data_IF_452471234945
#
_entry.id   IF_452471234945
#
_cell.length_a   1.000
_cell.length_b   1.000
_cell.length_c   1.000
_cell.angle_alpha   90.00
_cell.angle_beta   90.00
_cell.angle_gamma   90.00
#
_symmetry.space_group_name_H-M   'P 1'
#
loop_
_entity.id
_entity.type
_entity.pdbx_description
1 polymer ?
#
# COMPACT_ATOMS: atom_id res chain seq x y z
N UNK A 1 -7.30 9.56 11.75
CA UNK A 1 -6.56 10.69 12.41
C UNK A 1 -5.14 10.25 13.49
N UNK A 2 -4.49 10.61 14.24
CA UNK A 2 -3.82 9.79 14.58
C UNK A 2 -4.53 9.62 15.81
N UNK A 3 -3.88 8.08 16.40
CA UNK A 3 -4.48 7.75 17.64
C UNK A 3 -6.10 7.06 17.37
N UNK A 4 -6.39 7.16 16.26
CA UNK A 4 -7.98 6.77 16.45
C UNK A 4 -7.79 5.07 16.27
N UNK A 5 -7.11 4.88 15.53
CA UNK A 5 -7.23 3.18 15.64
C UNK A 5 -5.45 2.91 16.51
N UNK A 6 -5.85 2.03 17.52
CA UNK A 6 -4.29 1.65 18.64
C UNK A 6 -3.58 0.84 17.79
N UNK A 7 -3.72 0.12 16.49
CA UNK A 7 -2.54 -0.24 15.63
C UNK A 7 -2.21 0.47 14.70
N UNK A 8 -2.11 1.84 14.78
CA UNK A 8 -1.91 2.28 13.56
C UNK A 8 -1.02 3.34 14.22
N UNK A 9 0.93 3.63 13.99
CA UNK A 9 1.39 4.13 14.54
C UNK A 9 1.78 5.29 14.19
N UNK A 10 1.67 5.26 12.22
CA UNK A 10 1.66 6.64 11.86
C UNK A 10 0.75 6.43 10.84
N UNK A 11 0.45 8.28 10.66
CA UNK A 11 -0.52 8.50 9.34
C UNK A 11 -0.06 9.88 8.41
N UNK A 12 -0.19 9.79 7.58
CA UNK A 12 0.75 11.12 6.36
C UNK A 12 -0.76 11.25 5.22
N UNK A 13 -1.45 13.06 4.71
CA UNK A 13 -1.69 13.10 3.94
C UNK A 13 -0.85 13.18 3.12
N UNK A 14 0.65 13.82 3.24
CA UNK A 14 1.54 13.73 2.57
C UNK A 14 2.27 12.54 1.78
N UNK A 15 2.06 11.89 0.70
CA UNK A 15 2.28 11.09 -0.21
C UNK A 15 3.45 10.71 -0.24
N UNK A 16 4.14 9.52 0.16
CA UNK A 16 5.34 8.79 0.21
C UNK A 16 6.15 8.96 1.07
N UNK A 17 5.66 9.63 2.38
CA UNK A 17 6.28 9.89 3.73
C UNK A 17 6.75 8.68 4.94
N UNK A 18 5.30 7.89 4.59
CA UNK A 18 5.29 6.76 5.51
C UNK A 18 6.33 5.68 5.00
N UNK A 19 6.21 5.92 3.93
CA UNK A 19 7.75 4.37 3.82
C UNK A 19 9.33 4.71 4.16
N UNK A 20 9.37 6.13 4.65
CA UNK A 20 10.67 6.87 4.61
C UNK A 20 10.92 6.62 5.91
N UNK A 21 9.43 7.08 6.63
CA UNK A 21 9.56 7.15 8.35
C UNK A 21 9.57 5.53 8.72
N UNK A 22 8.95 4.79 8.35
CA UNK A 22 9.05 2.87 8.93
C UNK A 22 10.67 2.62 8.42
N UNK A 23 10.99 3.11 7.37
CA UNK A 23 12.46 2.61 7.15
C UNK A 23 13.67 3.23 8.49
N UNK A 24 13.21 4.23 8.65
CA UNK A 24 13.76 5.10 9.83
C UNK A 24 13.75 3.95 11.14
N UNK A 25 12.46 3.95 11.52
CA UNK A 25 11.93 3.30 12.41
C UNK A 25 12.43 1.85 12.68
N UNK A 26 12.39 1.09 11.33
CA UNK A 26 13.14 -0.55 11.39
C UNK A 26 15.17 -0.52 11.34
N UNK A 27 15.71 0.44 10.81
CA UNK A 27 16.86 0.61 11.54
C UNK A 27 17.13 1.37 13.09
N UNK A 28 16.47 1.87 13.35
CA UNK A 28 16.90 2.40 15.38
C UNK A 28 16.35 1.03 15.42
N UNK A 29 15.60 0.31 14.98
CA UNK A 29 15.15 -0.90 15.54
C UNK A 29 16.26 -1.91 15.49
N UNK A 30 16.92 -2.11 14.25
CA UNK A 30 17.93 -3.18 14.46
C UNK A 30 19.63 -2.38 14.69
N UNK A 31 19.62 -1.29 15.22
CA UNK A 31 20.47 -0.39 16.04
C UNK A 31 20.30 -0.92 17.25
N UNK A 32 19.48 -0.65 17.98
CA UNK A 32 18.59 -1.00 19.47
C UNK A 32 18.97 -2.49 19.49
N UNK A 33 18.63 -3.12 18.68
CA UNK A 33 18.75 -4.84 18.87
C UNK A 33 17.40 -4.98 19.55
N UNK A 34 16.19 -4.47 18.92
CA UNK A 34 15.03 -4.93 19.50
C UNK A 34 14.81 -6.15 18.70
N UNK A 35 14.31 -7.18 19.67
CA UNK A 35 13.86 -8.26 19.36
C UNK A 35 12.33 -8.59 18.24
N UNK A 36 12.93 -9.10 16.83
CA UNK A 36 12.08 -9.23 15.99
C UNK A 36 11.02 -8.18 15.69
N UNK A 37 10.85 -7.18 15.58
CA UNK A 37 10.28 -6.15 15.52
C UNK A 37 10.03 -6.23 13.78
N UNK A 38 8.15 -5.61 13.19
CA UNK A 38 8.09 -5.89 12.03
C UNK A 38 7.58 -4.80 11.51
N UNK A 39 7.72 -4.00 10.98
CA UNK A 39 7.03 -2.67 10.15
C UNK A 39 6.31 -2.99 9.25
N UNK A 40 4.73 -2.26 8.68
CA UNK A 40 3.80 -2.80 7.92
C UNK A 40 3.76 -1.57 7.53
N UNK A 41 3.81 -1.59 6.05
CA UNK A 41 3.23 -0.05 5.17
C UNK A 41 2.30 0.04 3.94
N UNK A 42 1.51 0.27 4.30
CA UNK A 42 0.11 0.32 3.38
C UNK A 42 0.58 1.61 2.59
N UNK A 43 0.99 1.55 1.03
CA UNK A 43 1.15 2.15 0.18
C UNK A 43 -0.30 2.18 -0.82
N UNK A 44 -0.53 3.48 -1.66
CA UNK A 44 -1.38 3.44 -3.15
C UNK A 44 -0.41 2.95 -4.33
N UNK A 45 -0.88 2.67 -5.36
CA UNK A 45 -0.07 2.58 -6.87
C UNK A 45 -0.25 4.41 -7.52
N UNK A 46 -0.90 4.99 -6.67
CA UNK A 46 -0.81 6.54 -7.29
C UNK A 46 0.49 7.16 -6.64
N UNK A 47 0.47 6.47 -5.07
CA UNK A 47 1.32 7.51 -4.15
C UNK A 47 2.59 6.88 -4.56
N UNK A 48 3.26 5.77 -5.33
CA UNK A 48 4.64 5.25 -5.46
C UNK A 48 4.64 6.11 -6.91
N UNK A 49 4.10 6.96 -7.23
CA UNK A 49 4.61 8.10 -8.38
C UNK A 49 5.80 9.11 -7.34
N UNK A 50 5.69 9.11 -6.42
CA UNK A 50 6.29 10.01 -5.34
C UNK A 50 8.04 9.23 -5.71
N UNK A 51 8.64 10.53 -5.93
CA UNK A 51 10.15 9.92 -6.05
C UNK A 51 10.85 9.50 -4.85
N UNK A 52 10.53 10.17 -3.75
CA UNK A 52 10.47 9.59 -2.17
C UNK A 52 9.94 8.16 -1.93
N UNK A 53 9.36 7.28 -2.23
CA UNK A 53 9.59 6.19 -2.37
C UNK A 53 10.50 5.26 -3.07
N UNK A 54 10.77 5.55 -4.08
CA UNK A 54 12.08 5.23 -4.97
C UNK A 54 13.69 5.18 -3.83
N UNK A 55 13.48 6.33 -3.28
CA UNK A 55 14.87 7.09 -2.52
C UNK A 55 14.38 5.85 -1.42
N UNK A 56 13.72 5.60 -1.09
CA UNK A 56 13.10 4.77 0.47
C UNK A 56 13.59 3.47 0.10
N UNK A 57 12.85 2.88 -1.36
CA UNK A 57 12.75 1.48 -1.85
C UNK A 57 14.23 1.21 -1.71
N UNK A 58 15.29 1.98 -1.98
CA UNK A 58 16.68 1.65 -2.79
C UNK A 58 17.37 1.53 -1.10
N UNK A 59 17.22 2.32 -0.23
CA UNK A 59 17.74 2.81 0.94
C UNK A 59 17.25 0.99 1.72
N UNK A 60 16.21 0.69 2.20
CA UNK A 60 15.24 -0.58 2.39
C UNK A 60 16.13 -1.66 2.02
N UNK A 61 16.86 -1.93 0.31
CA UNK A 61 17.45 -2.85 -0.49
C UNK A 61 18.75 -3.14 0.03
N UNK A 62 19.43 -1.88 0.24
CA UNK A 62 20.56 -1.32 0.79
C UNK A 62 20.74 -2.20 1.67
N UNK A 63 20.25 -1.78 3.00
CA UNK A 63 20.21 -2.43 4.42
C UNK A 63 19.72 -3.86 4.55
N UNK A 64 19.37 -4.51 3.55
CA UNK A 64 19.06 -5.84 3.71
C UNK A 64 17.25 -5.38 5.19
N UNK A 65 16.48 -4.11 4.93
CA UNK A 65 16.03 -4.22 6.26
C UNK A 65 14.49 -5.37 6.23
N UNK A 66 14.66 -6.86 6.47
CA UNK A 66 14.00 -7.51 6.34
C UNK A 66 12.75 -7.80 6.80
N UNK A 67 12.74 -6.40 8.09
CA UNK A 67 11.62 -6.54 9.04
C UNK A 67 10.41 -5.09 8.29
N UNK A 68 11.18 -4.65 7.27
CA UNK A 68 9.57 -3.99 6.26
C UNK A 68 9.11 -4.66 5.57
N UNK A 69 7.70 -4.79 5.48
CA UNK A 69 6.86 -5.34 4.79
C UNK A 69 5.62 -4.71 4.16
N UNK A 70 5.79 -4.30 2.92
CA UNK A 70 4.79 -3.30 1.90
C UNK A 70 3.46 -3.64 1.11
N UNK A 71 2.83 -3.71 1.68
CA UNK A 71 1.38 -3.41 1.29
C UNK A 71 1.12 -2.76 0.18
N UNK A 72 1.09 -3.20 -1.02
CA UNK A 72 0.59 -2.09 -2.22
C UNK A 72 -0.60 -2.08 -2.58
N UNK A 73 -1.93 -1.41 -2.36
CA UNK A 73 -3.19 -1.25 -2.93
C UNK A 73 -2.95 -0.75 -4.49
N UNK A 74 -2.89 -1.66 -5.48
CA UNK A 74 -2.99 -1.79 -6.99
C UNK A 74 -4.44 -1.66 -7.29
N UNK A 75 -5.11 -0.63 -7.21
CA UNK A 75 -6.17 -0.67 -7.74
C UNK A 75 -6.54 0.19 -8.92
N UNK A 76 -5.09 0.21 -9.49
CA UNK A 76 -4.61 1.06 -10.55
C UNK A 76 -5.50 2.09 -11.29
N UNK A 77 -5.61 2.82 -10.03
CA UNK A 77 -6.11 4.09 -10.62
C UNK A 77 -5.25 5.29 -9.31
N UNK A 78 -5.15 6.72 -9.40
CA UNK A 78 -4.97 7.85 -8.74
C UNK A 78 -5.80 8.98 -8.91
N UNK A 79 -5.77 10.33 -8.64
CA UNK A 79 -6.49 11.35 -8.65
C UNK A 79 -7.11 11.60 -9.62
N UNK A 80 -6.14 11.73 -11.04
CA UNK A 80 -6.41 12.09 -12.10
C UNK A 80 -7.02 10.94 -13.18
N UNK A 81 -7.14 9.93 -13.03
CA UNK A 81 -7.71 9.05 -13.38
C UNK A 81 -6.86 7.60 -13.59
N UNK A 82 -6.96 6.79 -14.38
CA UNK A 82 -5.84 5.80 -14.34
C UNK A 82 -4.25 5.89 -14.61
N UNK A 83 -3.93 4.80 -13.38
CA UNK A 83 -2.51 4.61 -13.12
C UNK A 83 -1.69 4.58 -14.35
N UNK A 84 -2.35 3.90 -15.58
CA UNK A 84 -1.58 3.79 -16.61
C UNK A 84 -1.44 4.81 -17.44
N UNK A 85 -2.72 5.74 -17.66
CA UNK A 85 -3.07 6.78 -18.51
C UNK A 85 -1.94 8.20 -17.80
N UNK A 86 -1.57 8.18 -16.53
CA UNK A 86 -1.60 9.66 -15.81
C UNK A 86 -0.16 9.39 -16.04
N UNK A 87 0.32 8.22 -15.43
CA UNK A 87 1.61 8.11 -15.64
C UNK A 87 1.66 6.66 -15.21
N UNK A 88 2.53 6.05 -15.95
CA UNK A 88 2.95 4.56 -15.70
C UNK A 88 3.28 4.07 -14.86
N UNK A 89 3.35 3.44 -13.87
CA UNK A 89 4.17 2.90 -13.07
C UNK A 89 4.80 0.83 -13.34
N UNK A 90 4.52 0.94 -14.55
CA UNK A 90 4.79 -0.70 -14.78
C UNK A 90 6.66 -0.72 -15.27
N UNK A 91 7.05 -1.50 -15.47
CA UNK A 91 7.28 -3.00 -15.14
C UNK A 91 7.27 -2.60 -13.46
N UNK A 92 6.09 -2.85 -12.58
CA UNK A 92 5.94 -2.78 -11.26
C UNK A 92 6.97 -3.38 -10.23
N UNK A 93 6.78 -5.45 -10.32
CA UNK A 93 7.35 -5.94 -9.57
C UNK A 93 9.29 -5.86 -10.19
N UNK A 94 9.05 -5.57 -11.14
CA UNK A 94 10.66 -5.87 -11.46
C UNK A 94 11.63 -4.19 -10.91
N UNK A 95 11.18 -3.74 -10.89
CA UNK A 95 11.29 -1.99 -10.19
C UNK A 95 11.37 -2.55 -8.66
N UNK A 96 10.65 -3.07 -8.08
CA UNK A 96 11.25 -3.03 -6.80
C UNK A 96 11.94 -4.51 -6.77
N UNK A 97 12.05 -5.41 -7.16
CA UNK A 97 13.05 -6.20 -7.50
C UNK A 97 14.43 -5.77 -7.59
N UNK A 98 14.01 -4.87 -8.49
CA UNK A 98 15.63 -4.35 -8.92
C UNK A 98 16.58 -3.63 -8.06
N UNK A 99 16.02 -3.17 -6.73
CA UNK A 99 15.99 -2.81 -5.36
C UNK A 99 16.23 -3.58 -4.57
N UNK A 100 16.38 -4.54 -4.98
CA UNK A 100 16.26 -5.92 -4.37
C UNK A 100 15.32 -5.89 -2.99
N UNK A 101 14.37 -6.23 -3.44
CA UNK A 101 13.16 -6.52 -2.36
C UNK A 101 12.83 -7.82 -2.82
N UNK A 102 11.76 -8.73 -2.18
CA UNK A 102 11.07 -9.78 -2.08
C UNK A 102 9.82 -9.90 -2.55
N UNK A 103 9.27 -9.69 -3.73
CA UNK A 103 8.07 -9.19 -4.11
C UNK A 103 7.15 -10.48 -4.15
N UNK A 104 5.77 -10.72 -3.73
CA UNK A 104 4.50 -11.09 -4.06
C UNK A 104 3.60 -10.47 -4.77
N UNK A 105 2.37 -11.36 -5.51
CA UNK A 105 1.36 -10.96 -5.59
C UNK A 105 0.19 -11.52 -4.78
N UNK A 106 -0.93 -10.90 -4.67
CA UNK A 106 -2.18 -11.38 -4.19
C UNK A 106 -3.46 -11.05 -4.26
N UNK A 107 -4.66 -11.77 -4.09
CA UNK A 107 -5.63 -11.25 -4.53
C UNK A 107 -6.32 -10.10 -3.29
N UNK A 108 -6.15 -8.45 -3.23
CA UNK A 108 -6.46 -7.66 -2.44
C UNK A 108 -7.31 -8.36 -1.85
N UNK A 109 -8.46 -8.36 -2.10
CA UNK A 109 -9.93 -8.93 -1.85
C UNK A 109 -9.68 -10.43 -0.99
N UNK A 110 -9.23 -11.02 -0.98
CA UNK A 110 -8.71 -12.44 -0.30
C UNK A 110 -8.12 -12.78 0.50
N UNK A 111 -8.90 -12.68 2.00
CA UNK A 111 -7.46 -12.62 3.20
C UNK A 111 -6.84 -14.30 3.35
N UNK A 112 -7.37 -14.88 2.71
CA UNK A 112 -6.29 -15.98 2.69
C UNK A 112 -5.52 -16.09 1.90
N UNK A 113 -5.54 -15.43 0.31
CA UNK A 113 -4.27 -14.89 -0.85
C UNK A 113 -3.34 -14.02 -0.10
N UNK A 114 -3.81 -13.12 1.40
CA UNK A 114 -2.60 -11.81 1.55
C UNK A 114 -1.73 -12.79 2.51
N UNK A 115 -2.98 -13.80 3.32
CA UNK A 115 -2.27 -14.81 4.37
C UNK A 115 -1.12 -15.43 3.71
N UNK A 116 -1.35 -16.22 2.50
CA UNK A 116 -1.05 -16.90 2.12
C UNK A 116 0.59 -16.17 1.64
N UNK A 117 0.01 -15.23 0.55
CA UNK A 117 1.51 -14.14 0.43
C UNK A 117 2.56 -13.49 1.92
N UNK A 118 2.23 -13.47 3.03
CA UNK A 118 2.71 -12.53 4.09
C UNK A 118 3.46 -13.74 4.42
N UNK A 119 3.03 -14.87 4.76
CA UNK A 119 4.18 -16.32 5.34
C UNK A 119 4.85 -16.75 4.15
N UNK A 120 4.56 -16.85 3.05
CA UNK A 120 5.52 -17.19 2.29
C UNK A 120 6.98 -16.65 1.83
N UNK A 121 7.43 -15.34 2.63
CA UNK A 121 8.51 -14.98 2.24
C UNK A 121 9.65 -16.23 2.70
N UNK A 122 10.87 -15.68 2.14
CA UNK A 122 11.66 -16.93 2.06
C UNK A 122 12.86 -16.24 2.38
N UNK A 123 13.17 -14.86 1.96
CA UNK A 123 14.47 -14.21 2.29
C UNK A 123 14.64 -13.24 3.11
N UNK A 124 16.18 -12.80 3.57
CA UNK A 124 16.37 -12.10 4.41
C UNK A 124 16.11 -10.19 4.02
N UNK A 125 15.31 -10.44 2.54
CA UNK A 125 14.89 -9.13 1.80
C UNK A 125 13.78 -8.26 2.66
N UNK A 126 13.80 -6.66 2.16
CA UNK A 126 12.68 -5.76 2.29
C UNK A 126 11.51 -6.22 1.44
N UNK A 127 10.38 -6.76 2.06
CA UNK A 127 9.14 -7.29 0.85
C UNK A 127 8.15 -6.55 0.95
N UNK A 128 7.62 -6.70 -0.22
CA UNK A 128 6.57 -6.31 -1.59
C UNK A 128 5.43 -7.16 -1.09
N UNK A 129 4.48 -6.80 -0.93
CA UNK A 129 2.73 -7.56 -1.61
C UNK A 129 2.55 -6.53 -2.31
N UNK A 130 2.10 -7.39 -4.02
CA UNK A 130 1.10 -6.39 -4.60
C UNK A 130 0.04 -6.59 -4.12
N UNK A 131 -0.87 -5.96 -3.92
CA UNK A 131 -2.39 -6.77 -3.40
C UNK A 131 -3.19 -6.24 -4.77
N UNK A 132 -3.76 -6.95 -5.71
CA UNK A 132 -4.50 -6.39 -6.69
C UNK A 132 -5.93 -6.20 -6.21
N UNK A 133 -6.15 -5.18 -6.37
CA UNK A 133 -7.73 -4.68 -5.85
C UNK A 133 -8.57 -4.06 -6.71
N UNK A 134 -9.59 -3.83 -6.39
CA UNK A 134 -10.52 -2.97 -7.48
C UNK A 134 -11.42 -1.84 -6.84
N UNK A 135 -10.61 -0.86 -7.33
CA UNK A 135 -11.37 0.07 -6.47
C UNK A 135 -12.73 0.71 -6.07
N UNK A 136 -13.46 0.86 -5.26
CA UNK A 136 -14.71 0.51 -4.60
C UNK A 136 -15.57 -0.18 -4.55
N UNK A 137 -14.84 -1.30 -4.47
CA UNK A 137 -15.01 -2.88 -4.10
C UNK A 137 -16.05 -3.45 -3.25
N UNK A 138 -17.45 -3.57 -3.60
CA UNK A 138 -18.89 -4.04 -3.33
C UNK A 138 -19.69 -2.87 -3.06
N UNK A 139 -19.38 -1.96 -3.75
CA UNK A 139 -20.28 -0.55 -4.01
C UNK A 139 -20.71 -0.22 -6.12
N UNK A 140 -21.86 -1.11 -6.46
CA UNK A 140 -21.43 -1.16 -7.99
C UNK A 140 -21.35 0.37 -8.53
N UNK A 141 -22.15 1.15 -8.41
CA UNK A 141 -21.50 2.61 -8.70
C UNK A 141 -20.01 3.07 -8.35
N UNK A 142 -19.53 2.75 -7.46
CA UNK A 142 -17.96 3.54 -7.00
C UNK A 142 -17.26 2.33 -7.80
N UNK A 143 -17.47 1.08 -8.47
CA UNK A 143 -16.29 -0.24 -8.88
C UNK A 143 -15.55 0.59 -9.92
N UNK A 144 -14.26 0.88 -9.96
CA UNK A 144 -13.25 1.48 -10.90
C UNK A 144 -13.81 2.43 -11.53
N UNK A 145 -14.86 3.28 -10.30
CA UNK A 145 -15.06 4.66 -11.21
C UNK A 145 -13.83 5.74 -10.14
N UNK A 146 -12.89 7.15 -10.89
CA UNK A 146 -12.08 7.31 -10.49
C UNK A 146 -13.16 8.87 -9.57
N UNK A 147 -14.40 8.71 -10.06
CA UNK A 147 -15.19 10.26 -9.75
C UNK A 147 -15.21 9.89 -7.89
N UNK A 148 -14.87 8.77 -7.01
CA UNK A 148 -15.14 8.22 -6.29
C UNK A 148 -13.35 8.83 -5.76
N UNK A 149 -12.79 9.17 -5.77
CA UNK A 149 -11.30 8.95 -5.37
C UNK A 149 -10.94 10.06 -4.15
N UNK A 150 -12.11 11.31 -5.02
CA UNK A 150 -12.30 12.53 -3.83
C UNK A 150 -13.41 12.46 -3.76
N UNK A 151 -13.78 13.21 -2.22
CA UNK A 151 -15.06 13.30 -1.82
C UNK A 151 -15.85 14.36 -3.01
N UNK A 152 -15.44 14.14 -3.68
CA UNK A 152 -16.04 16.21 -4.73
C UNK A 152 -17.73 15.72 -4.88
N UNK A 153 -18.58 14.89 -5.13
CA UNK A 153 -19.64 14.19 -5.13
C UNK A 153 -20.05 14.92 -3.52
N UNK A 154 -21.35 15.76 -3.71
CA UNK A 154 -22.23 15.19 -2.42
C UNK A 154 -22.53 14.37 -2.09
N UNK A 155 -22.16 13.35 -1.05
CA UNK A 155 -22.50 12.28 -0.73
C UNK A 155 -24.22 12.60 0.36
N UNK A 156 -25.12 12.19 -0.47
CA UNK A 156 -26.91 12.44 0.14
C UNK A 156 -27.03 11.15 0.44
N UNK A 157 -28.08 11.55 1.46
CA UNK A 157 -28.32 10.23 1.85
C UNK A 157 -29.33 9.23 1.37
N UNK A 158 -29.90 9.39 0.24
CA UNK A 158 -30.10 8.39 -0.55
C UNK A 158 -28.45 7.34 -1.59
N UNK A 159 -27.75 8.55 -1.42
CA UNK A 159 -26.71 7.68 -2.22
C UNK A 159 -25.69 6.78 -0.92
N UNK A 160 -25.73 7.26 0.52
CA UNK A 160 -25.19 6.80 1.79
C UNK A 160 -26.08 5.16 1.62
N UNK A 161 -27.86 5.27 1.54
CA UNK A 161 -28.51 3.86 1.58
C UNK A 161 -28.06 3.03 0.61
N UNK A 162 -28.23 3.27 -0.58
CA UNK A 162 -27.71 2.36 -1.93
C UNK A 162 -26.50 1.89 -1.96
N UNK A 163 -25.22 2.49 -0.83
CA UNK A 163 -24.54 1.70 -0.88
C UNK A 163 -24.79 0.89 0.05
N UNK A 164 -25.46 0.83 1.26
CA UNK A 164 -25.24 0.02 2.58
C UNK A 164 -25.94 -0.58 2.25
N UNK A 165 -26.92 -1.10 1.23
CA UNK A 165 -27.82 -2.09 0.60
C UNK A 165 -27.49 -2.94 -0.10
N UNK A 166 -26.13 -2.49 -1.01
CA UNK A 166 -25.13 -3.32 -1.52
C UNK A 166 -24.28 -4.09 -0.65
N UNK A 167 -23.88 -3.64 0.54
CA UNK A 167 -22.92 -4.32 1.08
C UNK A 167 -23.70 -4.98 2.29
N UNK A 168 -25.10 -5.15 2.23
CA UNK A 168 -25.69 -6.45 3.39
C UNK A 168 -26.40 -7.46 2.81
#
# INVERSE_FOLDING_TARGET
>A
EYNTLPFIDYTSGSLGQGLSAAIGMALAANYMKISEPRFFVLLGDGEIQEGQIWEAAMSAGHYNLSNIIVILDYNKFQQDGKTESVMNIEPLADKWISFNWEVKEADGHSFQSLCEALVSFETSKPKLIIANTVKGKGVSFMENNNDWHVGGKKFTDQILSNALNELN
#
